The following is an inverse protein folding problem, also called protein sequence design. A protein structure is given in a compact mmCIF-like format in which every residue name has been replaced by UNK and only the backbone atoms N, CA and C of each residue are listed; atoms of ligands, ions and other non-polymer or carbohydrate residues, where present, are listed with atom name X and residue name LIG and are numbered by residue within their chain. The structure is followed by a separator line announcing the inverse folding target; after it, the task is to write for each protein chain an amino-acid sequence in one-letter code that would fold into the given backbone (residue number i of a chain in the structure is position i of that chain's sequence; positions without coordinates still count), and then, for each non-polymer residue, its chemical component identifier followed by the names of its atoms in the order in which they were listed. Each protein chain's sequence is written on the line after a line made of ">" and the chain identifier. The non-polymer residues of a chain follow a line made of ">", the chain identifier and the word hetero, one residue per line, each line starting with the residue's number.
data_IF_362199735235
#
_entry.id   IF_362199735235
#
_cell.length_a   1.000
_cell.length_b   1.000
_cell.length_c   1.000
_cell.angle_alpha   90.00
_cell.angle_beta   90.00
_cell.angle_gamma   90.00
#
_symmetry.space_group_name_H-M   'P 1'
#
loop_
_entity.id
_entity.type
_entity.pdbx_description
1 polymer ?
#
# COMPACT_ATOMS: atom_id res chain seq x y z
N UNK A 1 -4.75 16.59 -0.68
CA UNK A 1 -3.70 15.46 -0.45
C UNK A 1 -3.63 15.65 1.07
N UNK A 2 -3.69 16.75 1.90
CA UNK A 2 -3.97 16.40 3.18
C UNK A 2 -4.98 16.11 3.84
N UNK A 3 -6.03 17.02 3.29
CA UNK A 3 -7.21 16.94 3.98
C UNK A 3 -8.13 15.34 4.22
N UNK A 4 -7.74 14.84 3.31
CA UNK A 4 -8.83 12.99 3.49
C UNK A 4 -7.86 11.95 3.68
N UNK A 5 -6.33 12.40 4.22
CA UNK A 5 -4.87 11.29 4.15
C UNK A 5 -5.00 12.09 6.33
N UNK A 6 -5.79 11.66 7.04
CA UNK A 6 -5.93 11.96 8.41
C UNK A 6 -5.01 10.95 9.46
N UNK A 7 -4.58 9.75 8.97
CA UNK A 7 -3.38 8.91 9.08
C UNK A 7 -2.04 9.06 9.08
N UNK A 8 -2.15 10.56 7.93
CA UNK A 8 -0.69 10.36 7.06
C UNK A 8 -1.05 9.44 5.93
N UNK A 9 0.53 9.08 6.03
CA UNK A 9 0.64 7.98 5.25
C UNK A 9 2.19 7.63 4.40
N UNK A 10 2.50 6.87 3.62
CA UNK A 10 3.08 7.09 2.56
C UNK A 10 3.10 7.80 1.01
N UNK A 11 3.80 8.92 0.32
CA UNK A 11 3.76 9.66 -0.76
C UNK A 11 4.35 8.42 -1.96
N UNK A 12 3.39 7.93 -2.65
CA UNK A 12 3.31 7.29 -3.66
C UNK A 12 2.75 7.94 -4.98
N UNK A 13 3.45 6.78 -6.24
CA UNK A 13 3.01 7.42 -7.44
C UNK A 13 2.53 6.02 -8.39
N UNK A 14 0.84 6.97 -8.60
CA UNK A 14 0.40 5.69 -9.42
C UNK A 14 0.51 5.06 -11.06
N UNK A 15 0.24 4.59 -11.39
CA UNK A 15 0.39 4.92 -12.97
C UNK A 15 0.34 2.85 -13.39
N UNK A 16 -0.08 3.05 -14.35
CA UNK A 16 -0.79 1.81 -14.78
C UNK A 16 0.36 0.95 -16.08
N UNK A 17 0.81 -0.23 -15.55
CA UNK A 17 1.96 -0.96 -15.80
C UNK A 17 1.64 -1.99 -16.57
N UNK A 18 2.83 -2.01 -17.75
CA UNK A 18 2.58 -3.19 -18.33
C UNK A 18 3.67 -4.30 -17.64
N UNK A 19 2.75 -5.37 -17.34
CA UNK A 19 3.24 -6.86 -16.62
C UNK A 19 4.85 -7.16 -17.66
N UNK A 20 4.60 -7.16 -18.99
CA UNK A 20 5.72 -7.49 -19.53
C UNK A 20 7.16 -6.40 -19.31
N UNK A 21 6.87 -5.39 -19.24
CA UNK A 21 7.72 -4.19 -19.16
C UNK A 21 8.32 -4.61 -17.90
N UNK A 22 7.52 -4.88 -16.84
CA UNK A 22 7.56 -4.45 -15.42
C UNK A 22 8.94 -5.97 -15.19
N UNK A 23 8.57 -7.22 -15.97
CA UNK A 23 8.97 -8.25 -15.68
C UNK A 23 10.58 -8.62 -16.08
N UNK A 24 10.80 -7.14 -17.37
CA UNK A 24 11.78 -7.14 -17.75
C UNK A 24 12.60 -6.02 -17.12
N UNK A 25 11.87 -5.27 -16.01
CA UNK A 25 12.67 -4.48 -15.77
C UNK A 25 13.82 -4.15 -14.66
N UNK A 26 14.91 -4.85 -14.80
CA UNK A 26 16.02 -5.55 -14.11
C UNK A 26 17.02 -5.10 -14.67
N UNK A 27 16.96 -4.66 -15.86
CA UNK A 27 17.37 -3.90 -17.24
C UNK A 27 17.62 -2.42 -17.10
N UNK A 28 16.89 -1.70 -16.42
CA UNK A 28 16.75 -0.55 -16.52
C UNK A 28 17.22 0.41 -14.62
N UNK A 29 17.45 1.45 -14.64
CA UNK A 29 18.23 1.77 -13.24
C UNK A 29 17.34 3.09 -13.30
N UNK A 30 16.80 3.38 -14.10
CA UNK A 30 16.10 4.70 -14.09
C UNK A 30 14.65 4.32 -14.06
N UNK A 31 13.71 5.18 -13.69
CA UNK A 31 12.46 5.44 -13.88
C UNK A 31 11.66 6.97 -14.00
N UNK A 32 10.96 6.90 -15.13
CA UNK A 32 10.69 8.44 -15.65
C UNK A 32 9.05 8.65 -15.52
N UNK A 33 8.47 9.34 -15.21
CA UNK A 33 6.97 9.49 -14.99
C UNK A 33 6.63 11.65 -15.57
N UNK A 34 5.19 11.26 -16.09
CA UNK A 34 5.25 12.45 -16.78
C UNK A 34 3.58 12.60 -16.06
N UNK A 35 3.47 13.83 -15.93
CA UNK A 35 2.03 14.27 -15.43
C UNK A 35 1.66 13.18 -14.25
N UNK A 36 2.49 12.85 -13.21
CA UNK A 36 2.23 12.03 -12.40
C UNK A 36 0.85 12.06 -11.35
N UNK A 37 -0.18 10.59 -11.42
CA UNK A 37 -1.17 11.04 -10.29
C UNK A 37 0.24 10.19 -8.91
N UNK A 38 0.05 11.11 -8.29
CA UNK A 38 0.54 11.07 -6.62
C UNK A 38 -1.10 10.63 -5.46
N UNK A 39 -0.34 9.80 -4.43
CA UNK A 39 -1.35 9.56 -3.66
C UNK A 39 -0.63 9.77 -2.16
N UNK A 40 -1.24 10.01 -1.47
CA UNK A 40 -0.88 9.66 0.28
C UNK A 40 -1.77 8.67 0.94
N UNK A 41 -1.20 7.09 0.96
CA UNK A 41 -1.65 6.60 1.38
C UNK A 41 -1.42 5.96 2.46
N UNK A 42 -2.46 5.49 3.50
CA UNK A 42 -2.47 4.75 5.04
C UNK A 42 -2.94 3.28 4.93
N UNK A 43 -2.00 2.65 4.39
CA UNK A 43 -2.26 1.13 3.88
C UNK A 43 -2.88 0.45 5.55
N UNK A 44 -2.32 0.75 6.29
CA UNK A 44 -2.96 0.26 7.72
C UNK A 44 -4.46 0.05 8.42
N UNK A 45 -4.88 2.23 8.33
CA UNK A 45 -6.01 1.97 9.03
C UNK A 45 -6.80 2.32 7.58
N UNK A 46 -6.49 2.58 6.73
CA UNK A 46 -7.48 2.88 5.51
C UNK A 46 -7.65 4.09 5.44
N UNK A 47 -6.76 5.44 4.80
CA UNK A 47 -7.13 7.03 4.65
C UNK A 47 -6.11 6.82 3.54
N UNK A 48 -6.46 8.25 2.65
CA UNK A 48 -5.14 8.54 1.86
C UNK A 48 -5.96 9.42 0.89
N UNK A 49 -5.49 10.44 0.13
CA UNK A 49 -5.82 11.75 -0.67
C UNK A 49 -4.52 11.63 -1.96
N UNK A 50 -5.50 11.92 -2.67
CA UNK A 50 -4.61 12.15 -4.31
C UNK A 50 -4.64 13.00 -4.67
N UNK A 51 -4.09 13.44 -5.67
CA UNK A 51 -3.97 14.93 -6.62
C UNK A 51 -3.24 14.75 -7.94
N UNK A 52 -3.38 14.71 -9.09
CA UNK A 52 -2.57 15.37 -10.18
C UNK A 52 -1.37 15.97 -10.02
N UNK A 53 -0.34 15.46 -10.82
CA UNK A 53 0.89 16.92 -11.12
C UNK A 53 0.66 17.09 -12.75
N UNK A 54 -0.05 18.15 -13.20
CA UNK A 54 0.26 18.05 -14.57
C UNK A 54 1.62 19.14 -15.46
N UNK A 55 1.88 18.89 -16.10
CA UNK A 55 2.97 19.42 -16.90
C UNK A 55 4.25 19.31 -16.31
N UNK A 56 4.57 18.38 -15.52
CA UNK A 56 5.45 18.08 -14.86
C UNK A 56 6.14 16.34 -14.91
N UNK A 57 7.18 16.39 -15.36
CA UNK A 57 8.51 14.84 -15.82
C UNK A 57 9.00 15.11 -14.50
N UNK A 58 8.89 13.73 -13.59
CA UNK A 58 9.73 13.37 -12.44
C UNK A 58 10.67 11.72 -12.96
N UNK A 59 11.81 12.18 -11.86
CA UNK A 59 13.07 11.18 -12.69
C UNK A 59 13.39 10.41 -11.49
N UNK A 60 13.00 9.15 -11.03
CA UNK A 60 13.68 8.71 -9.74
C UNK A 60 14.83 7.65 -9.70
N UNK A 61 15.59 7.11 -9.24
CA UNK A 61 16.42 6.05 -9.22
C UNK A 61 15.06 4.68 -9.41
N UNK A 62 15.40 3.89 -10.53
CA UNK A 62 14.17 2.47 -10.45
C UNK A 62 14.88 1.98 -9.73
N UNK A 63 13.95 1.28 -8.37
CA UNK A 63 13.90 0.13 -7.68
C UNK A 63 12.81 -0.92 -7.98
N UNK A 64 12.84 -2.17 -8.64
CA UNK A 64 11.97 -2.89 -8.72
C UNK A 64 11.15 -3.15 -7.15
N UNK A 65 12.18 -3.58 -6.06
CA UNK A 65 11.22 -3.63 -4.67
C UNK A 65 10.15 -2.54 -4.40
N UNK A 66 10.40 -0.84 -5.04
CA UNK A 66 9.60 -0.13 -4.61
C UNK A 66 8.02 -0.28 -5.56
N UNK A 67 8.51 -1.15 -6.52
CA UNK A 67 7.21 -1.40 -7.09
C UNK A 67 6.15 -2.66 -6.99
N UNK A 68 4.52 -2.18 -6.65
CA UNK A 68 3.79 -2.96 -5.50
C UNK A 68 1.98 -2.83 -6.50
N UNK A 69 1.96 -4.14 -6.80
CA UNK A 69 0.27 -3.98 -7.17
C UNK A 69 -0.76 -3.80 -6.13
N UNK A 70 -0.94 -2.37 -6.66
CA UNK A 70 -2.23 -2.08 -5.66
C UNK A 70 -3.13 -3.07 -4.53
N UNK A 71 -3.71 -3.86 -5.90
CA UNK A 71 -4.58 -4.79 -5.22
C UNK A 71 -4.59 -5.77 -4.35
N UNK A 72 -2.66 -5.94 -4.46
CA UNK A 72 -1.90 -6.72 -3.07
C UNK A 72 -2.10 -6.26 -1.27
N UNK A 73 -2.42 -4.88 -1.31
CA UNK A 73 -2.24 -4.47 -0.60
C UNK A 73 -3.35 -4.55 0.50
N UNK A 74 -3.94 -4.95 1.55
CA UNK A 74 -5.05 -4.45 2.33
C UNK A 74 -5.59 -3.68 2.24
N UNK A 75 -5.69 -2.17 2.50
CA UNK A 75 -6.42 -1.20 2.46
C UNK A 75 -5.95 -0.35 1.06
N UNK A 76 -6.22 -0.99 0.07
CA UNK A 76 -5.29 -0.65 -1.03
C UNK A 76 -6.54 0.72 -1.94
N UNK A 77 -5.43 1.59 -2.09
CA UNK A 77 -5.78 2.94 -2.54
C UNK A 77 -7.25 3.07 -3.59
N UNK A 78 -7.12 2.26 -4.81
CA UNK A 78 -7.95 2.35 -6.02
C UNK A 78 -9.41 1.61 -5.33
N UNK A 79 -9.27 0.58 -4.41
CA UNK A 79 -11.08 0.11 -4.50
C UNK A 79 -11.16 -0.18 -2.79
N UNK A 80 -10.40 0.01 -2.01
CA UNK A 80 -10.76 -0.12 -0.89
C UNK A 80 -10.80 1.33 0.00
N UNK A 81 -9.90 2.24 -0.08
CA UNK A 81 -9.44 3.71 0.56
C UNK A 81 -10.65 4.54 -0.37
N UNK A 82 -10.52 4.44 -1.85
CA UNK A 82 -11.27 5.61 -2.82
C UNK A 82 -12.34 5.51 -3.44
N UNK A 83 -12.38 3.62 -3.74
CA UNK A 83 -14.12 3.01 -4.47
C UNK A 83 -13.46 3.41 -5.85
N UNK A 84 -12.23 3.98 -6.61
CA UNK A 84 -11.68 4.71 -7.75
C UNK A 84 -12.02 3.10 -9.07
N UNK A 85 -12.03 3.66 -10.22
CA UNK A 85 -11.83 2.71 -11.44
C UNK A 85 -10.47 2.18 -11.74
N UNK A 86 -10.52 1.39 -12.29
CA UNK A 86 -8.99 0.68 -12.60
C UNK A 86 -8.02 2.46 -13.54
N UNK A 87 -8.65 3.30 -14.39
CA UNK A 87 -8.06 4.02 -15.29
C UNK A 87 -8.40 5.25 -14.44
N UNK A 88 -8.16 5.43 -13.39
CA UNK A 88 -8.19 6.84 -12.26
C UNK A 88 -6.28 7.82 -12.41
N UNK A 89 -5.41 6.57 -12.82
CA UNK A 89 -3.92 7.09 -12.78
C UNK A 89 -3.80 6.47 -14.46
N UNK A 90 -4.56 6.78 -15.86
CA UNK A 90 -3.80 6.40 -16.90
C UNK A 90 -3.43 7.84 -17.73
N UNK A 91 -3.76 9.08 -16.58
CA UNK A 91 -3.41 10.06 -16.96
C UNK A 91 -1.57 10.03 -17.18
N UNK A 92 -0.87 9.52 -15.65
CA UNK A 92 0.55 8.93 -15.58
C UNK A 92 0.97 7.97 -16.55
N UNK A 93 1.78 8.69 -17.81
CA UNK A 93 2.98 8.29 -18.46
C UNK A 93 4.15 7.71 -17.83
N UNK A 94 4.81 6.68 -18.07
CA UNK A 94 5.58 5.33 -17.32
C UNK A 94 6.78 5.57 -18.51
N UNK A 95 7.63 5.61 -18.28
CA UNK A 95 8.90 5.28 -18.97
C UNK A 95 10.33 4.62 -18.02
N UNK A 96 10.66 3.45 -18.50
CA UNK A 96 11.88 2.70 -17.56
C UNK A 96 13.50 2.94 -18.71
N UNK A 97 14.11 3.49 -17.90
CA UNK A 97 15.32 4.07 -18.89
C UNK A 97 16.67 3.51 -17.81
N UNK A 98 17.45 3.36 -19.06
CA UNK A 98 19.14 3.00 -18.56
C UNK A 98 20.00 4.22 -18.45
N UNK A 99 20.28 5.05 -17.96
CA UNK A 99 21.26 5.98 -17.30
C UNK A 99 22.86 6.35 -17.18
N UNK A 100 23.43 6.68 -18.00
CA UNK A 100 24.97 6.41 -16.97
C UNK A 100 24.93 6.96 -15.83
N UNK A 101 25.02 6.46 -14.62
CA UNK A 101 24.61 6.80 -13.41
C UNK A 101 26.46 7.38 -13.03
N UNK A 102 27.05 9.06 -12.46
CA UNK A 102 28.14 8.88 -12.28
C UNK A 102 28.56 8.65 -10.50
N UNK A 103 27.44 7.96 -9.84
CA UNK A 103 28.10 7.27 -8.49
C UNK A 103 26.14 6.75 -8.65
N UNK A 104 26.44 4.79 -7.87
CA UNK A 104 25.12 4.55 -7.59
C UNK A 104 24.34 5.30 -6.30
N UNK A 105 22.91 5.95 -6.75
CA UNK A 105 22.29 6.55 -5.60
C UNK A 105 21.49 5.39 -4.60
N UNK A 106 21.63 5.30 -3.41
CA UNK A 106 21.36 4.63 -2.76
C UNK A 106 19.83 4.45 -2.17
N UNK A 107 19.35 2.91 -3.26
CA UNK A 107 18.12 2.50 -2.94
C UNK A 107 17.09 2.39 -1.95
N UNK A 108 16.77 3.11 -1.22
CA UNK A 108 15.76 2.86 0.15
C UNK A 108 14.59 2.24 -0.41
N UNK A 109 14.89 1.02 -0.01
CA UNK A 109 13.61 -0.25 0.34
C UNK A 109 12.22 0.77 0.89
N UNK A 110 11.36 0.60 0.80
CA UNK A 110 9.67 0.72 1.07
C UNK A 110 9.83 -0.26 1.99
N UNK A 111 9.07 0.38 3.09
CA UNK A 111 8.44 -0.48 4.62
C UNK A 111 7.30 -0.99 4.04
N UNK A 112 6.79 -0.76 3.01
CA UNK A 112 5.70 -1.51 2.66
C UNK A 112 5.69 -3.00 2.51
N UNK A 113 7.14 -3.75 2.42
CA UNK A 113 7.46 -5.30 2.01
C UNK A 113 7.09 -5.76 3.86
N UNK A 114 7.16 -5.03 4.96
CA UNK A 114 7.26 -5.14 5.99
C UNK A 114 5.63 -5.29 6.25
N UNK A 115 4.89 -4.28 6.10
CA UNK A 115 3.20 -4.43 6.32
C UNK A 115 2.47 -5.77 5.87
N UNK A 116 3.47 -5.85 4.13
CA UNK A 116 2.70 -7.12 3.47
C UNK A 116 2.95 -8.03 4.13
N UNK A 117 4.20 -8.37 4.29
CA UNK A 117 4.74 -9.69 5.31
C UNK A 117 3.94 -9.99 6.74
N UNK A 118 3.17 -9.00 7.30
CA UNK A 118 2.61 -8.85 8.72
C UNK A 118 1.13 -9.74 8.28
N UNK A 119 0.66 -8.90 7.27
CA UNK A 119 -0.38 -9.18 6.40
C UNK A 119 -0.89 -10.62 6.11
N UNK A 120 0.17 -10.97 5.86
CA UNK A 120 0.09 -12.68 5.52
C UNK A 120 0.38 -13.23 6.34
N UNK A 121 1.23 -12.98 7.80
CA UNK A 121 1.15 -13.89 8.69
C UNK A 121 0.29 -13.81 9.40
N UNK A 122 -0.65 -13.10 9.36
CA UNK A 122 -2.07 -12.95 9.87
C UNK A 122 -3.21 -13.86 9.12
N UNK A 123 -3.16 -13.90 7.80
CA UNK A 123 -3.80 -14.75 7.17
C UNK A 123 -3.34 -15.90 6.83
N UNK A 124 -2.23 -16.58 6.78
CA UNK A 124 -1.44 -17.82 7.30
C UNK A 124 -1.94 -18.18 8.89
N UNK A 125 -1.90 -17.76 9.63
CA UNK A 125 -2.24 -17.93 11.28
C UNK A 125 -3.63 -18.15 11.05
N UNK A 126 -4.37 -17.42 10.30
CA UNK A 126 -6.09 -17.52 10.32
C UNK A 126 -6.78 -18.90 9.41
N UNK A 127 -5.79 -19.26 8.45
CA UNK A 127 -6.16 -20.68 7.60
C UNK A 127 -5.50 -21.66 8.24
N UNK A 128 -4.56 -21.75 9.46
CA UNK A 128 -4.02 -22.77 10.31
C UNK A 128 -5.17 -22.82 11.31
N UNK A 129 -6.28 -22.20 11.06
CA UNK A 129 -7.21 -22.55 12.75
C UNK A 129 -7.16 -21.09 13.87
N UNK A 130 -5.53 -20.40 13.63
CA UNK A 130 -5.38 -19.59 14.86
C UNK A 130 -5.55 -18.02 14.53
N UNK A 131 -5.61 -17.24 15.51
CA UNK A 131 -5.46 -15.85 14.79
C UNK A 131 -4.52 -15.24 16.14
N UNK A 132 -4.21 -13.65 15.34
CA UNK A 132 -2.66 -13.36 16.26
C UNK A 132 -3.19 -11.64 16.74
N UNK A 133 -2.68 -11.49 18.14
CA UNK A 133 -2.79 -10.73 19.24
C UNK A 133 -2.54 -9.48 18.49
N UNK A 134 -2.75 -8.23 18.14
CA UNK A 134 -2.72 -6.78 17.25
C UNK A 134 -2.96 -7.12 15.86
N UNK A 135 -4.10 -8.50 15.34
CA UNK A 135 -4.58 -8.24 13.87
C UNK A 135 -5.90 -7.43 14.40
N UNK A 136 -5.88 -6.11 13.52
CA UNK A 136 -6.81 -5.55 13.63
C UNK A 136 -8.42 -6.35 12.40
N UNK A 137 -8.05 -6.93 11.74
CA UNK A 137 -9.00 -7.57 11.01
C UNK A 137 -10.49 -8.36 11.37
N UNK A 138 -11.20 -7.88 12.47
CA UNK A 138 -12.05 -8.59 13.03
C UNK A 138 -12.78 -10.11 12.17
N UNK A 139 -12.72 -9.92 10.86
CA UNK A 139 -13.08 -10.95 10.00
C UNK A 139 -12.04 -12.37 10.18
N UNK A 140 -10.69 -12.19 10.89
CA UNK A 140 -10.21 -12.80 10.98
C UNK A 140 -9.79 -13.53 12.25
N UNK A 141 -10.93 -13.27 12.92
CA UNK A 141 -11.46 -13.70 14.39
C UNK A 141 -12.52 -15.08 14.55
N UNK A 142 -12.54 -15.95 14.76
CA UNK A 142 -14.02 -16.83 14.78
C UNK A 142 -14.67 -16.54 16.21
N UNK A 143 -14.14 -16.56 17.52
CA UNK A 143 -14.40 -16.57 18.59
C UNK A 143 -14.67 -14.93 19.32
N UNK A 144 -15.06 -14.41 18.63
CA UNK A 144 -15.26 -13.06 19.07
C UNK A 144 -16.42 -12.40 19.72
N UNK A 145 -16.34 -12.02 20.92
CA UNK A 145 -18.01 -10.92 21.73
C UNK A 145 -17.60 -10.10 22.26
N UNK A 146 -18.96 -9.29 22.05
CA UNK A 146 -19.17 -7.63 22.59
C UNK A 146 -18.96 -7.36 24.23
N UNK A 147 -18.00 -6.73 24.55
CA UNK A 147 -18.19 -6.20 26.09
C UNK A 147 -19.28 -4.76 25.96
N UNK A 148 -20.37 -5.15 26.71
CA UNK A 148 -21.26 -3.73 26.81
C UNK A 148 -20.63 -2.94 28.09
N UNK A 149 -19.30 -3.13 28.52
CA UNK A 149 -19.09 -2.36 30.24
C UNK A 149 -17.79 -1.68 29.59
N UNK A 150 -17.50 -0.48 30.44
CA UNK A 150 -16.71 0.40 29.82
C UNK A 150 -15.09 0.01 30.25
N UNK A 151 -14.17 -0.50 29.13
CA UNK A 151 -14.37 0.14 27.60
C UNK A 151 -15.24 -0.72 26.95
N UNK A 152 -16.35 -0.34 26.29
CA UNK A 152 -17.32 -1.16 25.13
C UNK A 152 -16.06 -1.59 23.85
N UNK A 153 -16.61 -2.71 23.30
CA UNK A 153 -16.17 -3.29 22.15
C UNK A 153 -16.28 -4.45 22.22
N UNK A 154 -15.41 -4.54 21.09
CA UNK A 154 -15.23 -6.33 20.99
C UNK A 154 -13.89 -7.33 21.42
N UNK A 155 -14.25 -8.22 21.56
CA UNK A 155 -12.78 -9.07 22.38
C UNK A 155 -13.03 -10.15 21.44
N UNK A 156 -11.60 -10.84 20.89
CA UNK A 156 -11.41 -12.34 20.61
C UNK A 156 -10.80 -12.90 21.69
N UNK A 157 -11.91 -13.93 22.30
CA UNK A 157 -11.25 -15.08 23.34
C UNK A 157 -10.07 -15.58 23.39
N UNK A 158 -9.64 -16.28 21.90
CA UNK A 158 -8.22 -16.66 21.69
C UNK A 158 -7.28 -15.83 21.88
N UNK A 159 -6.62 -15.08 21.39
CA UNK A 159 -5.73 -14.28 21.30
C UNK A 159 -5.98 -12.70 22.15
N UNK A 160 -7.19 -12.76 22.31
CA UNK A 160 -6.95 -11.22 23.42
C UNK A 160 -7.13 -10.23 22.88
N UNK A 161 -7.36 -9.81 21.57
CA UNK A 161 -7.01 -8.67 20.68
C UNK A 161 -8.68 -7.93 20.84
N UNK A 162 -8.45 -6.75 21.13
CA UNK A 162 -9.73 -6.13 21.47
C UNK A 162 -9.74 -4.91 20.87
N UNK A 163 -11.49 -4.55 19.94
CA UNK A 163 -11.62 -3.52 19.36
C UNK A 163 -12.40 -2.44 20.23
N UNK A 164 -11.85 -1.47 20.19
CA UNK A 164 -12.68 -0.53 21.09
C UNK A 164 -13.47 0.42 20.08
N UNK A 165 -14.85 0.41 20.30
CA UNK A 165 -15.80 0.93 19.67
C UNK A 165 -16.04 2.74 19.55
#
# INVERSE_FOLDING_TARGET
>A
MVQQASYGGRLVIYFRGDIKEMINSSQYNTIQFTNPMIAVIDTYNGSGDNTDIQGITVTLPYNPENVFIDKLIKYNYTYEVCGMIESWCDTTGVKFITKKQRKPKEKKRSNLYAEIAVEDMYKKAFKEGSCTFGDMDMKRHRHTYYINDFPCGTKCKDCGTFWID
#
